data_IF_722438317290
#
_entry.id   IF_722438317290
#
_cell.length_a   1.000
_cell.length_b   1.000
_cell.length_c   1.000
_cell.angle_alpha   90.00
_cell.angle_beta   90.00
_cell.angle_gamma   90.00
#
_symmetry.space_group_name_H-M   'P 1'
#
loop_
_entity.id
_entity.type
_entity.pdbx_description
1 polymer ?
#
# COMPACT_ATOMS: atom_id res chain seq x y z
N UNK A 1 -37.81 -33.10 17.69
CA UNK A 1 -37.48 -34.41 17.56
C UNK A 1 -36.27 -34.08 16.26
N UNK A 2 -35.49 -34.73 16.51
CA UNK A 2 -33.98 -34.77 16.06
C UNK A 2 -33.00 -33.95 16.29
N UNK A 3 -31.89 -33.79 16.81
CA UNK A 3 -30.74 -34.75 16.85
C UNK A 3 -30.07 -34.88 15.73
N UNK A 4 -28.88 -34.53 16.32
CA UNK A 4 -27.26 -35.49 15.64
C UNK A 4 -26.94 -34.63 14.28
N UNK A 5 -25.79 -34.11 14.83
CA UNK A 5 -24.43 -33.79 13.42
C UNK A 5 -23.24 -33.13 14.21
N UNK A 6 -22.51 -34.01 14.98
CA UNK A 6 -20.97 -33.87 16.14
C UNK A 6 -20.95 -34.74 14.49
N UNK A 7 -19.67 -34.05 13.65
CA UNK A 7 -18.55 -35.05 13.31
C UNK A 7 -17.55 -34.05 13.50
N UNK A 8 -16.48 -34.40 14.44
CA UNK A 8 -14.92 -34.96 14.66
C UNK A 8 -14.36 -34.95 13.34
N UNK A 9 -13.39 -34.04 12.96
CA UNK A 9 -12.18 -34.43 12.00
C UNK A 9 -10.96 -34.04 12.95
N UNK A 10 -10.43 -35.42 13.26
CA UNK A 10 -9.22 -35.76 13.88
C UNK A 10 -8.13 -35.22 13.17
N UNK A 11 -7.06 -34.70 13.90
CA UNK A 11 -5.60 -34.88 14.02
C UNK A 11 -5.27 -35.54 12.67
N UNK A 12 -4.15 -35.04 11.93
CA UNK A 12 -3.09 -35.88 11.32
C UNK A 12 -2.02 -35.11 11.16
N UNK A 13 -1.12 -35.60 12.04
CA UNK A 13 0.11 -35.33 12.11
C UNK A 13 1.05 -36.65 11.11
N UNK A 14 1.77 -36.03 10.12
CA UNK A 14 2.48 -36.93 9.52
C UNK A 14 4.04 -36.41 9.64
N UNK A 15 4.65 -37.31 10.02
CA UNK A 15 6.29 -37.43 10.25
C UNK A 15 6.41 -37.60 8.72
N UNK A 16 7.74 -36.82 8.30
CA UNK A 16 8.27 -37.74 7.13
C UNK A 16 9.63 -37.33 7.08
N UNK A 17 10.42 -38.67 7.19
CA UNK A 17 11.53 -38.66 7.20
C UNK A 17 12.19 -38.36 6.25
N UNK A 18 13.63 -38.27 6.73
CA UNK A 18 15.33 -38.39 6.18
C UNK A 18 15.09 -39.13 4.76
N UNK A 19 15.55 -38.16 4.02
CA UNK A 19 16.40 -38.96 2.44
C UNK A 19 17.83 -37.96 2.68
N UNK A 20 18.90 -38.74 2.96
CA UNK A 20 20.60 -37.62 2.91
C UNK A 20 20.69 -38.62 1.34
N UNK A 21 20.62 -37.97 0.48
CA UNK A 21 21.81 -38.30 -0.84
C UNK A 21 22.20 -37.56 -1.37
N UNK A 22 23.37 -37.01 -0.99
CA UNK A 22 24.69 -36.43 -1.66
C UNK A 22 24.98 -36.73 -3.26
N UNK A 23 25.06 -35.23 -3.47
CA UNK A 23 25.56 -35.49 -5.35
C UNK A 23 26.57 -34.55 -4.96
N UNK A 24 28.11 -35.17 -5.11
CA UNK A 24 28.91 -34.64 -5.60
C UNK A 24 28.66 -34.42 -7.24
N UNK A 25 29.52 -32.96 -7.41
CA UNK A 25 29.33 -32.52 -9.23
C UNK A 25 29.83 -31.22 -9.00
N UNK A 26 30.91 -31.70 -9.54
CA UNK A 26 31.73 -30.40 -10.68
C UNK A 26 32.16 -29.14 -10.45
N UNK A 27 33.01 -28.51 -9.74
CA UNK A 27 33.33 -27.15 -9.80
C UNK A 27 33.80 -26.72 -11.46
N UNK A 28 32.95 -25.77 -12.30
CA UNK A 28 33.58 -24.88 -13.06
C UNK A 28 34.73 -23.78 -12.32
N UNK A 29 35.98 -24.04 -12.97
CA UNK A 29 36.78 -23.03 -12.92
C UNK A 29 36.52 -22.13 -13.52
N UNK A 30 36.28 -20.79 -13.93
CA UNK A 30 36.76 -20.05 -14.96
C UNK A 30 38.17 -19.63 -14.67
N UNK A 31 38.71 -19.96 -16.16
CA UNK A 31 40.09 -19.27 -16.38
C UNK A 31 40.28 -17.35 -15.50
N UNK A 32 40.93 -17.35 -15.19
CA UNK A 32 41.22 -15.89 -14.69
C UNK A 32 42.37 -15.49 -16.04
N UNK A 33 41.89 -14.54 -16.76
CA UNK A 33 43.16 -14.37 -17.70
C UNK A 33 43.75 -13.29 -16.69
N UNK A 34 45.06 -12.96 -16.84
CA UNK A 34 45.45 -11.94 -16.19
C UNK A 34 45.94 -11.00 -17.15
N UNK A 35 45.31 -9.82 -16.64
CA UNK A 35 45.10 -8.57 -17.35
C UNK A 35 46.79 -7.77 -17.20
N UNK A 36 47.56 -7.67 -18.51
CA UNK A 36 48.49 -7.51 -18.85
C UNK A 36 48.74 -6.12 -18.57
N UNK A 37 49.68 -5.42 -18.20
CA UNK A 37 49.64 -3.96 -17.56
C UNK A 37 50.10 -3.65 -19.07
N UNK A 38 49.20 -3.07 -19.99
CA UNK A 38 49.69 -1.93 -21.36
C UNK A 38 50.27 -0.53 -20.86
N UNK A 39 51.86 -0.82 -21.32
CA UNK A 39 52.74 0.41 -20.97
C UNK A 39 51.61 1.48 -21.96
N UNK A 40 51.43 2.31 -21.09
CA UNK A 40 51.06 4.05 -21.79
C UNK A 40 52.10 5.26 -22.13
N UNK A 41 52.53 5.19 -22.75
CA UNK A 41 53.47 6.18 -23.32
C UNK A 41 52.69 7.64 -23.14
N UNK A 42 53.79 8.10 -22.06
CA UNK A 42 53.35 9.41 -21.87
C UNK A 42 54.05 10.25 -22.84
N UNK A 43 53.75 11.06 -23.60
CA UNK A 43 54.37 11.96 -24.45
C UNK A 43 53.62 13.40 -24.07
N UNK A 44 54.25 14.44 -22.66
CA UNK A 44 53.80 15.32 -22.41
C UNK A 44 53.14 16.02 -24.28
N UNK A 45 51.87 16.24 -24.39
CA UNK A 45 51.94 17.44 -25.49
C UNK A 45 51.08 18.17 -24.76
N UNK A 46 52.03 19.87 -24.75
CA UNK A 46 51.82 20.76 -24.56
C UNK A 46 50.56 21.20 -25.11
N UNK A 47 49.56 21.57 -23.98
CA UNK A 47 48.18 21.72 -24.36
C UNK A 47 47.58 23.70 -24.25
N UNK A 48 48.05 24.36 -25.56
CA UNK A 48 47.70 25.55 -25.27
C UNK A 48 46.50 26.09 -25.19
N UNK A 49 46.41 26.88 -23.60
CA UNK A 49 45.18 27.54 -23.13
C UNK A 49 44.52 28.03 -23.99
N UNK A 50 43.30 27.23 -24.51
CA UNK A 50 42.45 28.01 -25.34
C UNK A 50 41.05 28.33 -24.51
N UNK A 51 40.74 29.39 -24.02
CA UNK A 51 38.94 30.18 -23.78
C UNK A 51 38.13 29.26 -23.04
N UNK A 52 38.31 29.79 -21.99
CA UNK A 52 37.24 29.46 -20.89
C UNK A 52 35.42 29.62 -21.64
N UNK A 53 35.30 28.52 -22.32
CA UNK A 53 34.15 28.61 -22.63
C UNK A 53 33.09 28.11 -21.14
N UNK A 54 32.27 29.41 -21.32
CA UNK A 54 31.05 28.76 -19.54
C UNK A 54 30.54 27.30 -20.00
N UNK A 55 31.16 26.49 -19.68
CA UNK A 55 29.98 25.64 -19.66
C UNK A 55 28.64 25.91 -18.50
N UNK A 56 27.31 25.83 -19.32
CA UNK A 56 26.28 26.01 -19.33
C UNK A 56 25.79 25.29 -17.93
N UNK A 57 26.00 25.51 -16.83
CA UNK A 57 25.37 24.74 -15.78
C UNK A 57 24.30 23.60 -16.52
N UNK A 58 24.23 22.73 -16.76
CA UNK A 58 22.56 21.85 -16.93
C UNK A 58 21.61 22.63 -15.88
N UNK A 59 20.51 22.64 -16.75
CA UNK A 59 19.27 23.44 -16.35
C UNK A 59 18.99 21.94 -15.43
N UNK A 60 18.39 22.42 -14.38
CA UNK A 60 17.88 21.30 -13.40
C UNK A 60 16.70 20.61 -14.31
N UNK A 61 16.52 19.25 -14.79
CA UNK A 61 15.94 18.01 -15.45
C UNK A 61 14.29 18.09 -14.03
N UNK A 62 13.46 19.09 -14.27
CA UNK A 62 12.41 18.83 -13.00
C UNK A 62 12.53 17.33 -12.93
N UNK A 63 12.76 16.85 -11.64
CA UNK A 63 12.61 15.51 -11.51
C UNK A 63 10.95 15.27 -11.00
N UNK A 64 10.27 14.18 -11.71
CA UNK A 64 9.30 14.21 -11.65
C UNK A 64 8.46 14.02 -10.32
N UNK A 65 7.69 15.00 -10.13
CA UNK A 65 7.23 15.16 -8.36
C UNK A 65 6.77 14.30 -7.99
N UNK A 66 7.07 13.74 -7.14
CA UNK A 66 7.01 12.16 -6.45
C UNK A 66 5.86 11.99 -5.81
N UNK A 67 4.61 10.97 -6.38
CA UNK A 67 3.65 11.21 -6.18
C UNK A 67 3.18 9.67 -4.93
N UNK A 68 3.14 10.21 -3.74
CA UNK A 68 3.06 9.36 -2.42
C UNK A 68 1.98 9.18 -2.15
N UNK A 69 1.27 7.95 -2.05
CA UNK A 69 0.04 7.76 -1.28
C UNK A 69 0.38 7.05 0.39
N UNK A 70 -0.48 7.87 0.60
CA UNK A 70 -0.13 7.84 2.54
C UNK A 70 -0.85 7.44 3.01
N UNK A 71 -1.37 6.24 3.80
CA UNK A 71 -2.32 5.81 4.75
C UNK A 71 -1.40 5.75 5.77
N UNK A 72 -2.70 6.06 6.58
CA UNK A 72 -2.89 6.09 8.41
C UNK A 72 -3.06 4.74 8.96
N UNK A 73 -3.02 4.41 10.20
CA UNK A 73 -3.86 3.34 11.25
C UNK A 73 -3.02 3.76 12.19
N UNK A 74 -4.41 3.79 13.05
CA UNK A 74 -4.48 4.18 14.92
C UNK A 74 -5.86 3.25 15.35
N UNK A 75 -5.01 3.06 16.74
CA UNK A 75 -5.85 1.95 17.12
C UNK A 75 -6.20 2.95 18.80
N UNK A 76 -7.08 2.98 19.16
CA UNK A 76 -7.37 3.93 20.76
C UNK A 76 -8.17 3.26 21.55
N UNK A 77 -7.73 3.22 22.83
CA UNK A 77 -8.87 2.58 23.83
C UNK A 77 -9.56 4.02 24.60
N UNK A 78 -10.52 4.14 24.92
CA UNK A 78 -11.57 5.25 24.95
C UNK A 78 -12.19 4.59 26.41
N UNK A 79 -12.29 5.73 27.67
CA UNK A 79 -13.11 5.52 28.50
C UNK A 79 -14.75 5.66 28.48
N UNK A 80 -15.09 6.19 27.62
CA UNK A 80 -16.29 6.71 26.74
C UNK A 80 -16.33 7.01 25.54
N UNK A 81 -16.94 6.13 24.77
CA UNK A 81 -16.62 5.53 23.09
C UNK A 81 -17.73 7.02 22.82
N UNK A 82 -19.18 6.98 22.89
CA UNK A 82 -19.55 8.54 22.80
C UNK A 82 -19.28 9.65 22.72
N UNK A 83 -18.45 9.94 23.98
CA UNK A 83 -17.85 11.04 23.76
C UNK A 83 -16.27 11.43 22.85
N UNK A 84 -15.72 10.36 22.89
CA UNK A 84 -14.80 9.92 22.06
C UNK A 84 -15.26 10.35 20.46
N UNK A 85 -16.63 10.09 20.02
CA UNK A 85 -17.06 9.71 18.64
C UNK A 85 -17.38 11.80 18.57
N UNK A 86 -18.17 12.15 19.31
CA UNK A 86 -18.26 13.45 19.34
C UNK A 86 -17.05 14.63 18.66
N UNK A 87 -16.13 14.32 19.90
CA UNK A 87 -14.72 14.66 19.56
C UNK A 87 -14.31 14.21 17.99
N UNK A 88 -13.99 13.23 17.94
CA UNK A 88 -13.02 12.64 16.79
C UNK A 88 -14.23 13.38 15.35
N UNK A 89 -15.40 13.52 15.55
CA UNK A 89 -16.34 14.46 14.54
C UNK A 89 -15.70 15.64 14.13
N UNK A 90 -15.53 16.70 15.76
CA UNK A 90 -15.54 18.00 15.64
C UNK A 90 -13.70 18.21 15.34
N UNK A 91 -12.82 17.19 15.49
CA UNK A 91 -11.29 17.37 15.60
C UNK A 91 -11.27 17.01 13.93
N UNK A 92 -12.19 15.89 13.21
CA UNK A 92 -12.06 16.14 11.78
C UNK A 92 -12.54 16.91 11.00
N UNK A 93 -13.45 17.45 11.61
CA UNK A 93 -14.11 18.77 10.37
C UNK A 93 -12.99 20.07 10.84
N UNK A 94 -12.63 20.50 11.82
CA UNK A 94 -11.31 21.31 11.60
C UNK A 94 -10.54 21.21 11.46
N UNK A 95 -10.00 19.60 11.04
CA UNK A 95 -8.52 19.70 9.88
C UNK A 95 -9.25 19.27 8.62
N UNK A 96 -10.46 19.33 8.24
CA UNK A 96 -11.26 19.16 6.70
C UNK A 96 -10.38 17.81 6.28
N UNK A 97 -11.10 16.77 7.23
CA UNK A 97 -10.97 15.33 7.19
C UNK A 97 -12.69 15.12 6.96
N UNK A 98 -12.64 13.88 5.50
CA UNK A 98 -13.92 13.69 5.39
C UNK A 98 -13.98 11.95 5.50
N UNK A 99 -15.22 11.86 6.28
CA UNK A 99 -15.59 10.51 7.23
C UNK A 99 -16.46 10.20 5.58
N UNK A 100 -15.49 8.82 4.90
CA UNK A 100 -15.59 7.76 4.00
C UNK A 100 -16.50 6.72 4.25
N UNK A 101 -15.99 6.04 5.80
CA UNK A 101 -17.04 5.34 6.23
C UNK A 101 -16.99 5.04 7.79
N UNK A 102 -18.30 4.93 8.12
CA UNK A 102 -18.49 4.82 10.16
C UNK A 102 -19.38 3.54 10.03
N UNK A 103 -18.40 2.22 11.13
CA UNK A 103 -19.33 1.48 11.73
C UNK A 103 -18.70 1.29 12.72
N UNK A 104 -20.52 0.94 13.50
CA UNK A 104 -20.37 1.06 15.11
C UNK A 104 -20.52 -0.40 15.43
N UNK A 105 -19.71 -1.18 16.17
CA UNK A 105 -20.52 -2.38 16.87
C UNK A 105 -21.20 -2.00 18.09
N UNK A 106 -22.32 -2.90 18.74
CA UNK A 106 -23.07 -2.08 20.06
C UNK A 106 -22.00 -3.07 21.10
N UNK A 107 -20.92 -3.60 20.59
CA UNK A 107 -20.34 -4.40 21.38
C UNK A 107 -18.59 -3.31 21.87
N UNK A 108 -19.01 -2.12 21.92
CA UNK A 108 -18.45 -1.53 22.45
C UNK A 108 -17.02 -0.79 21.30
N UNK A 109 -17.05 -0.81 20.11
CA UNK A 109 -16.11 -0.97 19.14
C UNK A 109 -16.78 0.15 18.22
N UNK A 110 -16.03 1.03 17.73
CA UNK A 110 -16.13 1.77 16.32
C UNK A 110 -14.93 2.08 15.47
N UNK A 111 -15.55 1.52 14.28
CA UNK A 111 -14.06 2.19 13.37
C UNK A 111 -14.60 2.70 12.18
N UNK A 112 -13.68 3.87 11.87
CA UNK A 112 -13.73 4.89 11.07
C UNK A 112 -12.80 4.79 10.08
N UNK A 113 -13.07 5.39 8.92
CA UNK A 113 -11.91 5.48 7.43
C UNK A 113 -12.53 6.93 7.23
N UNK A 114 -11.27 7.74 7.29
CA UNK A 114 -11.15 8.89 7.44
C UNK A 114 -10.55 9.41 6.01
N UNK A 115 -10.96 10.02 5.28
CA UNK A 115 -9.78 11.18 3.98
C UNK A 115 -9.31 12.59 4.79
N UNK A 116 -8.08 12.73 4.52
CA UNK A 116 -7.38 14.10 4.99
C UNK A 116 -6.24 14.22 3.94
N UNK A 117 -6.33 15.43 3.71
CA UNK A 117 -4.58 16.17 3.02
C UNK A 117 -3.56 15.20 3.66
N UNK A 118 -2.70 14.91 2.49
CA UNK A 118 -1.66 14.60 3.59
C UNK A 118 -0.58 15.37 4.27
N UNK A 119 -0.96 16.26 4.32
CA UNK A 119 0.21 17.43 4.74
C UNK A 119 -0.66 17.61 6.60
N UNK A 120 -1.93 17.13 7.00
CA UNK A 120 -2.97 17.42 7.95
C UNK A 120 -3.02 15.48 8.58
N UNK A 121 -2.24 14.60 7.93
CA UNK A 121 -2.47 13.35 8.53
C UNK A 121 -2.00 13.24 9.66
N UNK A 122 -0.11 13.63 9.90
CA UNK A 122 0.26 13.43 11.22
C UNK A 122 -0.63 14.37 12.26
N UNK A 123 -1.07 15.51 12.09
CA UNK A 123 -1.22 16.27 13.34
C UNK A 123 -3.01 15.77 13.38
N UNK A 124 -3.80 15.41 12.54
CA UNK A 124 -5.27 14.05 12.91
C UNK A 124 -4.67 13.34 13.71
N UNK A 125 -3.78 12.25 13.30
CA UNK A 125 -3.38 11.12 14.29
C UNK A 125 -2.87 11.63 15.52
N UNK A 126 -2.08 12.53 16.04
CA UNK A 126 -1.74 13.58 17.25
C UNK A 126 -3.11 13.62 17.94
N UNK A 127 -3.58 14.43 17.12
CA UNK A 127 -5.25 14.72 18.28
C UNK A 127 -5.84 13.74 18.15
N UNK A 128 -6.10 12.63 17.58
CA UNK A 128 -6.58 11.48 17.99
C UNK A 128 -6.36 10.39 19.44
N UNK A 129 -4.78 10.94 19.29
CA UNK A 129 -4.17 10.33 20.27
C UNK A 129 -4.26 10.87 21.49
N UNK A 130 -5.14 11.99 21.44
CA UNK A 130 -5.55 12.79 22.93
C UNK A 130 -6.66 12.14 23.23
N UNK A 131 -7.35 11.43 22.64
CA UNK A 131 -8.74 11.07 23.25
C UNK A 131 -8.45 9.84 23.85
N UNK A 132 -7.69 8.71 24.55
CA UNK A 132 -7.18 7.92 25.02
C UNK A 132 -5.14 7.26 24.80
N UNK A 133 -5.82 5.90 25.35
CA UNK A 133 -4.44 5.22 25.30
C UNK A 133 -4.46 4.71 23.76
N UNK A 134 -3.16 4.89 23.78
CA UNK A 134 -2.99 4.57 22.18
C UNK A 134 -2.41 2.96 22.19
N UNK A 135 -2.89 1.97 21.36
CA UNK A 135 -3.36 0.74 21.41
C UNK A 135 -1.80 0.55 20.37
N UNK A 136 -1.99 1.17 19.15
CA UNK A 136 -1.00 0.99 17.71
C UNK A 136 -1.38 2.31 17.08
N UNK A 137 0.06 2.52 16.82
CA UNK A 137 -0.04 3.55 15.46
C UNK A 137 0.69 3.80 14.62
N UNK A 138 0.62 3.81 13.27
CA UNK A 138 1.56 3.31 12.06
C UNK A 138 1.01 4.23 10.50
N UNK A 139 2.35 5.04 9.98
CA UNK A 139 2.03 5.81 9.08
C UNK A 139 2.90 4.61 7.63
N UNK A 140 1.71 4.49 6.65
CA UNK A 140 2.76 3.86 5.80
C UNK A 140 2.83 5.01 4.49
N UNK A 141 3.93 4.97 3.75
CA UNK A 141 3.93 5.66 2.50
C UNK A 141 4.30 4.89 1.30
N UNK A 142 3.50 5.03 0.19
CA UNK A 142 3.63 4.13 -0.94
C UNK A 142 3.82 5.51 -2.26
N UNK A 143 5.29 4.77 -2.64
CA UNK A 143 5.52 5.81 -4.04
C UNK A 143 4.51 5.36 -5.01
N UNK A 144 3.90 5.79 -5.73
CA UNK A 144 2.73 5.50 -7.19
C UNK A 144 3.30 6.18 -8.76
N UNK A 145 3.85 6.79 -8.44
CA UNK A 145 4.57 7.76 -9.14
C UNK A 145 4.92 6.57 -10.88
N UNK A 146 5.71 5.40 -10.83
CA UNK A 146 6.20 4.82 -12.06
C UNK A 146 4.66 3.97 -12.30
N UNK A 147 3.39 3.76 -11.50
CA UNK A 147 2.44 3.10 -11.60
C UNK A 147 1.49 4.47 -12.62
N UNK A 148 1.43 5.66 -11.92
CA UNK A 148 0.41 6.50 -12.33
C UNK A 148 1.59 6.66 -14.03
N UNK A 149 2.62 6.45 -14.56
CA UNK A 149 3.49 6.97 -15.48
C UNK A 149 3.30 5.89 -16.76
N UNK A 150 3.09 4.79 -15.74
CA UNK A 150 2.86 3.45 -16.78
C UNK A 150 1.68 3.19 -17.47
N UNK A 151 0.46 3.97 -16.56
CA UNK A 151 -0.79 3.64 -16.67
C UNK A 151 -1.31 5.08 -17.91
N UNK A 152 -0.43 6.10 -17.59
CA UNK A 152 -0.69 7.00 -18.30
C UNK A 152 -0.43 6.83 -19.90
N UNK A 153 0.73 6.62 -20.10
CA UNK A 153 1.57 5.69 -21.40
C UNK A 153 0.69 4.78 -21.86
N UNK A 154 0.12 4.27 -21.54
CA UNK A 154 -0.89 2.67 -21.57
C UNK A 154 -1.94 3.32 -21.90
N UNK A 155 -2.59 4.29 -21.55
CA UNK A 155 -3.79 5.16 -21.68
C UNK A 155 -3.42 5.91 -23.05
N UNK A 156 -2.53 6.63 -23.26
CA UNK A 156 -1.79 7.12 -24.80
C UNK A 156 -2.24 6.46 -25.67
N UNK A 157 -1.62 4.96 -25.30
CA UNK A 157 -1.41 4.20 -26.83
C UNK A 157 -2.83 3.56 -27.07
N UNK A 158 -3.59 3.28 -25.99
CA UNK A 158 -4.61 2.35 -26.16
C UNK A 158 -5.91 3.83 -27.03
N UNK A 159 -5.84 4.90 -26.88
CA UNK A 159 -6.68 5.96 -27.38
C UNK A 159 -6.28 5.90 -28.83
N UNK A 160 -4.75 5.93 -29.26
CA UNK A 160 -4.09 6.42 -30.16
C UNK A 160 -4.96 4.56 -31.42
N UNK A 161 -4.80 3.95 -30.55
CA UNK A 161 -5.14 2.33 -31.23
C UNK A 161 -6.71 2.48 -31.57
N UNK A 162 -7.75 3.21 -30.19
CA UNK A 162 -9.15 3.49 -30.90
C UNK A 162 -9.08 4.46 -32.03
N UNK A 163 -8.34 5.54 -32.48
CA UNK A 163 -8.16 6.26 -33.31
C UNK A 163 -8.03 5.81 -34.85
N UNK A 164 -7.43 4.66 -34.67
CA UNK A 164 -6.80 4.01 -35.89
C UNK A 164 -7.92 3.14 -36.52
N UNK A 165 -8.70 2.36 -35.65
CA UNK A 165 -9.42 1.30 -35.45
C UNK A 165 -10.87 2.10 -35.94
N UNK A 166 -11.17 3.67 -35.47
CA UNK A 166 -12.49 4.53 -36.07
C UNK A 166 -11.91 4.97 -37.73
N UNK A 167 -10.95 4.96 -37.74
CA UNK A 167 -10.68 5.49 -39.54
C UNK A 167 -10.63 3.76 -40.45
N UNK A 168 -10.07 2.75 -39.51
CA UNK A 168 -10.18 1.26 -40.03
C UNK A 168 -11.88 1.34 -40.52
N UNK A 169 -12.77 1.25 -39.44
CA UNK A 169 -14.25 1.37 -39.43
C UNK A 169 -14.95 2.45 -40.42
N UNK A 170 -14.19 3.50 -40.86
CA UNK A 170 -14.77 4.35 -42.16
C UNK A 170 -14.08 3.60 -43.31
N UNK A 171 -13.81 3.03 -43.46
CA UNK A 171 -13.13 2.60 -44.91
C UNK A 171 -13.51 0.94 -45.41
N UNK A 172 -14.01 0.66 -43.47
CA UNK A 172 -14.62 -0.52 -43.68
C UNK A 172 -15.76 -1.10 -44.88
N UNK A 173 -15.81 -2.03 -46.15
CA UNK A 173 -17.13 -1.82 -46.80
C UNK A 173 -17.88 -3.39 -46.81
N UNK A 174 -17.05 -3.95 -46.23
CA UNK A 174 -18.50 -5.36 -46.00
C UNK A 174 -18.65 -5.25 -44.45
N UNK A 175 -19.92 -6.05 -44.51
CA UNK A 175 -20.34 -5.88 -43.09
C UNK A 175 -19.42 -7.37 -41.90
N UNK A 176 -18.84 -8.33 -42.64
CA UNK A 176 -18.18 -8.82 -41.90
C UNK A 176 -16.67 -8.00 -41.11
N UNK A 177 -16.31 -6.69 -42.22
CA UNK A 177 -15.07 -6.11 -41.40
C UNK A 177 -15.66 -4.96 -40.19
N UNK A 178 -16.52 -4.56 -41.08
CA UNK A 178 -17.77 -3.73 -39.80
C UNK A 178 -17.61 -4.24 -38.44
N UNK A 179 -18.23 -5.76 -38.41
CA UNK A 179 -18.83 -6.35 -37.23
C UNK A 179 -17.32 -6.44 -36.57
N UNK A 180 -16.07 -6.59 -37.28
CA UNK A 180 -14.99 -7.19 -36.94
C UNK A 180 -14.25 -5.59 -36.30
N UNK A 181 -14.45 -5.25 -36.73
CA UNK A 181 -14.36 -3.61 -36.48
C UNK A 181 -14.76 -3.00 -34.78
N UNK A 182 -16.05 -3.34 -34.86
CA UNK A 182 -16.73 -3.00 -33.85
C UNK A 182 -16.43 -3.73 -32.32
N UNK A 183 -16.37 -4.92 -32.71
CA UNK A 183 -15.93 -5.60 -31.23
C UNK A 183 -14.55 -5.44 -31.09
N UNK A 184 -13.90 -5.14 -31.99
CA UNK A 184 -12.58 -4.54 -31.56
C UNK A 184 -12.09 -3.34 -30.65
N UNK A 185 -13.35 -2.12 -31.42
CA UNK A 185 -13.54 -0.96 -30.88
C UNK A 185 -14.11 -1.31 -29.56
N UNK A 186 -15.57 -1.50 -29.31
CA UNK A 186 -15.82 -1.91 -28.32
C UNK A 186 -14.77 -2.74 -26.31
N UNK A 187 -13.90 -3.60 -27.25
CA UNK A 187 -12.60 -4.02 -26.38
C UNK A 187 -11.79 -3.09 -26.02
N UNK A 188 -11.20 -2.21 -26.96
CA UNK A 188 -10.26 -1.34 -26.39
C UNK A 188 -11.07 -0.07 -25.98
N UNK A 189 -11.99 0.25 -25.83
CA UNK A 189 -12.62 0.76 -25.64
C UNK A 189 -13.06 0.72 -23.64
N UNK A 190 -13.31 -0.40 -23.27
CA UNK A 190 -13.81 -1.00 -22.13
C UNK A 190 -12.45 -0.94 -21.44
N UNK A 191 -11.13 -1.15 -21.84
CA UNK A 191 -9.78 -1.10 -21.19
C UNK A 191 -9.44 0.87 -20.98
N UNK A 192 -9.56 1.67 -21.99
CA UNK A 192 -9.58 2.70 -21.73
C UNK A 192 -10.27 3.20 -20.84
N UNK A 193 -11.82 2.70 -20.37
CA UNK A 193 -11.96 3.30 -19.13
C UNK A 193 -12.23 2.59 -17.82
N UNK A 194 -11.21 1.29 -18.04
CA UNK A 194 -10.49 0.52 -17.04
C UNK A 194 -9.35 1.20 -16.19
N UNK A 195 -8.14 1.59 -16.94
CA UNK A 195 -7.40 2.38 -17.10
C UNK A 195 -7.37 3.65 -16.55
N UNK A 196 -8.53 4.50 -16.89
CA UNK A 196 -9.32 6.13 -16.00
C UNK A 196 -9.43 5.83 -14.95
N UNK A 197 -10.87 4.72 -14.62
CA UNK A 197 -10.54 4.51 -13.26
C UNK A 197 -10.21 4.01 -12.10
N UNK A 198 -8.84 3.18 -12.67
CA UNK A 198 -7.89 2.91 -12.44
C UNK A 198 -6.66 3.96 -11.55
N UNK A 199 -6.31 5.02 -13.07
CA UNK A 199 -5.71 6.22 -12.87
C UNK A 199 -6.53 7.34 -11.75
N UNK A 200 -7.88 7.51 -12.07
CA UNK A 200 -8.25 8.22 -10.75
C UNK A 200 -8.57 7.83 -9.31
N UNK A 201 -8.50 6.63 -9.53
CA UNK A 201 -7.97 5.97 -7.77
C UNK A 201 -6.59 6.34 -7.30
N UNK A 202 -5.59 5.91 -8.03
CA UNK A 202 -4.29 6.40 -7.67
C UNK A 202 -4.27 7.67 -7.42
N UNK A 203 -4.58 8.78 -8.11
CA UNK A 203 -4.71 10.19 -8.32
C UNK A 203 -5.83 10.83 -7.09
N UNK A 204 -6.35 9.87 -6.52
CA UNK A 204 -7.20 10.11 -5.27
C UNK A 204 -6.71 9.83 -4.38
N UNK A 205 -5.63 8.63 -4.21
CA UNK A 205 -4.69 8.09 -3.06
C UNK A 205 -3.58 9.34 -2.82
N UNK A 206 -3.26 9.86 -3.95
CA UNK A 206 -2.05 10.74 -3.54
C UNK A 206 -2.46 12.14 -3.16
N UNK A 207 -3.90 12.43 -3.67
CA UNK A 207 -4.37 13.53 -3.23
C UNK A 207 -5.25 13.51 -1.44
N UNK A 208 -5.64 12.71 -1.32
CA UNK A 208 -5.84 12.47 -0.07
C UNK A 208 -5.55 10.91 0.89
N UNK A 209 -5.12 11.40 1.52
CA UNK A 209 -4.27 10.08 2.86
C UNK A 209 -5.44 9.47 3.31
N UNK A 210 -5.56 8.25 3.46
CA UNK A 210 -6.43 7.11 3.97
C UNK A 210 -6.10 6.89 5.91
N UNK A 211 -7.14 7.32 6.36
CA UNK A 211 -6.79 6.93 7.91
C UNK A 211 -7.59 6.27 8.70
N UNK A 212 -7.00 5.07 9.09
CA UNK A 212 -8.06 3.88 9.46
C UNK A 212 -8.26 4.46 10.66
N UNK A 213 -9.38 4.26 11.36
CA UNK A 213 -9.25 4.55 13.49
C UNK A 213 -9.78 3.56 13.87
N UNK A 214 -9.87 2.68 14.44
CA UNK A 214 -10.27 1.74 15.63
C UNK A 214 -10.53 2.67 17.16
N UNK A 215 -10.98 3.05 17.23
CA UNK A 215 -11.87 3.30 18.98
C UNK A 215 -12.43 2.29 19.69
N UNK A 216 -11.85 1.90 20.48
CA UNK A 216 -12.71 0.46 21.82
C UNK A 216 -12.87 1.53 22.71
N UNK A 217 -13.88 1.19 23.44
CA UNK A 217 -13.74 1.04 24.88
C UNK A 217 -13.26 0.16 25.91
N UNK A 218 -12.99 0.85 27.16
CA UNK A 218 -11.71 0.32 28.00
C UNK A 218 -12.79 -0.68 28.39
N UNK A 219 -12.64 -1.66 29.26
CA UNK A 219 -13.49 -2.79 29.94
C UNK A 219 -13.45 -2.42 31.16
N UNK A 220 -14.54 -1.67 31.59
CA UNK A 220 -14.35 -1.10 33.10
C UNK A 220 -14.66 -2.82 33.76
N UNK A 221 -13.78 -2.87 34.29
CA UNK A 221 -13.74 -4.57 35.23
C UNK A 221 -13.87 -3.54 36.62
N UNK A 222 -15.60 -3.92 36.82
CA UNK A 222 -16.29 -3.89 38.56
C UNK A 222 -15.30 -4.09 39.77
N UNK A 223 -15.73 -3.77 40.56
CA UNK A 223 -14.71 -4.28 41.62
C UNK A 223 -14.78 -5.86 42.06
N UNK A 224 -15.51 -6.47 41.30
CA UNK A 224 -15.49 -7.94 41.61
C UNK A 224 -14.73 -8.44 41.04
N UNK A 225 -14.47 -7.77 39.05
CA UNK A 225 -13.26 -8.00 38.63
C UNK A 225 -12.13 -8.04 38.98
N UNK A 226 -11.51 -6.54 39.88
CA UNK A 226 -10.56 -7.04 40.42
C UNK A 226 -10.25 -7.83 41.29
N UNK A 227 -11.02 -8.31 42.00
CA UNK A 227 -11.23 -9.67 43.31
C UNK A 227 -10.63 -10.90 42.66
N UNK A 228 -11.64 -11.08 41.30
CA UNK A 228 -11.31 -12.49 40.47
C UNK A 228 -9.68 -12.54 39.89
N UNK A 229 -9.17 -11.45 39.30
CA UNK A 229 -7.89 -11.21 38.89
C UNK A 229 -7.16 -11.18 40.00
N UNK A 230 -6.80 -10.46 41.20
CA UNK A 230 -6.43 -10.80 41.94
C UNK A 230 -6.33 -12.10 42.42
N UNK A 231 -7.28 -13.07 42.66
CA UNK A 231 -7.28 -14.12 42.81
C UNK A 231 -6.61 -15.29 41.88
N UNK A 232 -6.60 -15.25 40.95
CA UNK A 232 -6.33 -15.72 39.67
C UNK A 232 -4.77 -15.53 39.53
N UNK A 233 -4.41 -14.31 39.82
CA UNK A 233 -3.11 -14.29 39.99
C UNK A 233 -2.25 -14.89 41.44
N UNK A 234 -2.97 -14.70 42.63
CA UNK A 234 -2.47 -15.63 43.75
C UNK A 234 -2.48 -17.31 43.53
N UNK A 235 -3.06 -17.97 43.33
CA UNK A 235 -3.50 -18.98 42.56
C UNK A 235 -2.25 -19.05 41.81
N UNK A 236 -2.43 -18.49 40.64
CA UNK A 236 -1.07 -18.67 39.59
C UNK A 236 -0.13 -18.83 40.59
N UNK A 237 0.60 -18.12 41.16
CA UNK A 237 1.95 -17.87 42.05
C UNK A 237 1.61 -19.23 42.62
N UNK A 238 0.83 -19.39 43.51
CA UNK A 238 1.30 -20.44 44.23
C UNK A 238 1.34 -22.08 43.70
N UNK A 239 0.94 -22.30 42.41
CA UNK A 239 1.12 -23.38 41.32
C UNK A 239 2.69 -23.47 40.79
N UNK A 240 3.27 -21.85 40.91
CA UNK A 240 4.23 -21.79 40.12
C UNK A 240 5.41 -22.12 41.15
N UNK A 241 5.58 -22.73 42.32
CA UNK A 241 6.23 -22.66 43.68
C UNK A 241 6.21 -24.41 43.69
N UNK A 242 6.37 -24.86 42.89
CA UNK A 242 6.93 -26.54 42.81
C UNK A 242 7.26 -27.19 41.81
#
# INVERSE_FOLDING_TARGET
MNATGIRRVATQAVICCLTLTGFLGCGHSRPVVPNAPVPVDYSPTTVVATSSAAVAAPTPTAQPTRQLARRGRIAVQVSALATARERLETIGGALGAEVSRATVDERERAEYVIRVPPERLDALMDSIATLGDVDSRSVSAEDVTDRVIDAEARLGALRASRDRLRQLFERASTTQDVIAVERELARVQAEIESLEARLATLRGQVALSELSIALRQRPVLGPLGYVAMGIGYGVRKLFIWR
#
